data_IF_235885993979
#
_entry.id   IF_235885993979
#
_cell.length_a   1.000
_cell.length_b   1.000
_cell.length_c   1.000
_cell.angle_alpha   90.00
_cell.angle_beta   90.00
_cell.angle_gamma   90.00
#
_symmetry.space_group_name_H-M   'P 1'
#
loop_
_entity.id
_entity.type
_entity.pdbx_description
1 polymer ?
#
# COMPACT_ATOMS: atom_id res chain seq x y z
N UNK A 1 -23.42 -9.81 26.77
CA UNK A 1 -21.82 -9.99 26.32
C UNK A 1 -21.75 -9.93 24.58
N UNK A 2 -21.61 -8.32 24.54
CA UNK A 2 -21.92 -8.32 23.10
C UNK A 2 -20.00 -7.68 23.09
N UNK A 3 -19.79 -9.02 22.06
CA UNK A 3 -17.90 -9.00 21.55
C UNK A 3 -17.75 -7.90 20.46
N UNK A 4 -17.31 -6.59 21.00
CA UNK A 4 -16.84 -5.17 19.93
C UNK A 4 -15.95 -6.07 19.17
N UNK A 5 -16.35 -6.60 17.69
CA UNK A 5 -15.36 -6.85 16.78
C UNK A 5 -14.69 -5.36 16.62
N UNK A 6 -13.01 -5.57 16.63
CA UNK A 6 -12.44 -4.32 16.37
C UNK A 6 -12.38 -4.24 14.74
N UNK A 7 -12.60 -2.71 15.22
CA UNK A 7 -12.93 -2.05 13.88
C UNK A 7 -11.22 -1.22 13.13
N UNK A 8 -10.28 -1.39 12.51
CA UNK A 8 -9.40 -1.64 12.15
C UNK A 8 -9.61 -1.07 11.11
N UNK A 9 -10.18 0.17 10.95
CA UNK A 9 -9.90 0.93 9.86
C UNK A 9 -10.11 2.15 10.06
N UNK A 10 -8.33 2.72 10.64
CA UNK A 10 -8.51 3.97 10.44
C UNK A 10 -7.55 4.80 8.85
N UNK A 11 -8.28 4.86 8.11
CA UNK A 11 -7.91 5.79 6.82
C UNK A 11 -7.80 6.97 7.07
N UNK A 12 -6.98 7.40 7.23
CA UNK A 12 -6.63 8.73 7.40
C UNK A 12 -6.53 9.57 6.08
N UNK A 13 -8.10 10.70 6.09
CA UNK A 13 -8.05 11.18 4.79
C UNK A 13 -7.81 12.78 5.55
N UNK A 14 -7.05 13.12 4.54
CA UNK A 14 -6.45 15.29 5.14
C UNK A 14 -7.36 15.50 3.32
N UNK A 15 -8.24 16.76 4.12
CA UNK A 15 -8.61 17.32 3.33
C UNK A 15 -7.56 18.58 2.66
N UNK A 16 -7.82 18.93 1.59
CA UNK A 16 -7.01 20.08 0.95
C UNK A 16 -8.06 20.59 0.21
N UNK A 17 -7.28 22.17 0.01
CA UNK A 17 -8.20 23.06 -0.95
C UNK A 17 -7.11 23.47 -2.13
N UNK A 18 -7.46 25.14 -2.41
CA UNK A 18 -7.17 25.69 -3.23
C UNK A 18 -6.83 25.35 -4.48
N UNK A 19 -7.24 24.48 -5.39
CA UNK A 19 -6.92 23.73 -6.29
C UNK A 19 -5.75 23.44 -6.67
N UNK A 20 -4.86 22.73 -5.03
CA UNK A 20 -3.95 21.92 -4.86
C UNK A 20 -3.35 21.26 -5.97
N UNK A 21 -4.13 20.35 -6.65
CA UNK A 21 -4.79 19.12 -8.04
C UNK A 21 -4.68 19.84 -9.30
N UNK A 22 -4.90 21.08 -9.56
CA UNK A 22 -5.38 21.40 -10.49
C UNK A 22 -6.63 22.36 -10.29
N UNK A 23 -7.55 23.08 -11.41
CA UNK A 23 -8.59 24.10 -11.26
C UNK A 23 -9.29 23.42 -12.40
N UNK A 24 -10.48 22.90 -11.67
CA UNK A 24 -11.62 22.48 -12.66
C UNK A 24 -11.86 24.42 -13.96
N UNK A 25 -12.73 23.82 -14.70
CA UNK A 25 -13.05 24.80 -15.90
C UNK A 25 -14.55 24.29 -15.95
N UNK A 26 -15.43 23.35 -15.25
CA UNK A 26 -17.05 23.31 -15.42
C UNK A 26 -17.73 23.74 -14.39
N UNK A 27 -18.70 23.63 -14.65
CA UNK A 27 -19.69 24.29 -13.37
C UNK A 27 -19.35 23.56 -11.97
N UNK A 28 -19.35 24.36 -10.85
CA UNK A 28 -18.99 23.99 -9.38
C UNK A 28 -20.24 23.52 -8.75
N UNK A 29 -20.72 22.18 -8.43
CA UNK A 29 -21.41 21.82 -7.88
C UNK A 29 -21.97 21.77 -6.85
N UNK A 30 -20.83 21.48 -5.78
CA UNK A 30 -21.18 21.19 -4.33
C UNK A 30 -20.06 22.22 -3.48
N UNK A 31 -20.41 23.03 -2.75
CA UNK A 31 -19.46 23.80 -1.63
C UNK A 31 -20.16 23.77 -0.12
N UNK A 32 -19.26 24.09 0.78
CA UNK A 32 -19.58 24.10 2.23
C UNK A 32 -20.45 22.97 2.75
N UNK A 33 -18.70 22.02 2.37
CA UNK A 33 -19.95 20.66 3.03
C UNK A 33 -19.46 20.83 4.38
N UNK A 34 -20.59 20.05 5.37
CA UNK A 34 -20.31 20.11 6.75
C UNK A 34 -20.92 18.44 7.29
N UNK A 35 -19.94 17.65 6.75
CA UNK A 35 -20.28 16.43 6.83
C UNK A 35 -19.77 16.04 8.40
N UNK A 36 -20.18 15.31 9.39
CA UNK A 36 -20.24 14.43 10.26
C UNK A 36 -19.19 13.91 10.57
N UNK A 37 -19.15 12.98 9.60
CA UNK A 37 -18.09 11.87 9.56
C UNK A 37 -18.76 10.01 9.59
N UNK A 38 -20.18 10.17 9.69
CA UNK A 38 -20.57 9.25 9.64
C UNK A 38 -21.48 9.16 8.17
N UNK A 39 -21.79 9.92 7.31
CA UNK A 39 -22.19 9.69 5.86
C UNK A 39 -21.71 8.69 5.30
N UNK A 40 -22.70 8.45 4.35
CA UNK A 40 -22.00 7.63 3.30
C UNK A 40 -21.38 7.79 1.64
N UNK A 41 -22.25 8.73 1.52
CA UNK A 41 -21.86 9.93 0.50
C UNK A 41 -21.80 11.55 0.72
N UNK A 42 -20.86 12.29 -0.39
CA UNK A 42 -20.84 13.61 0.40
C UNK A 42 -21.97 13.99 -0.22
N UNK A 43 -23.13 13.62 -0.56
CA UNK A 43 -24.59 14.15 -1.28
C UNK A 43 -25.37 14.22 -0.10
N UNK A 44 -24.93 13.78 0.61
CA UNK A 44 -25.48 13.36 2.20
C UNK A 44 -25.12 14.16 3.38
N UNK A 45 -23.77 14.64 3.35
CA UNK A 45 -23.39 15.86 4.28
C UNK A 45 -24.11 17.22 4.39
N UNK A 46 -24.77 17.78 5.04
CA UNK A 46 -25.41 19.07 5.60
C UNK A 46 -24.19 20.16 4.44
N UNK A 47 -24.68 20.81 3.73
CA UNK A 47 -24.53 21.82 2.54
C UNK A 47 -24.94 23.19 2.92
N UNK A 48 -24.64 24.32 2.83
CA UNK A 48 -25.21 25.19 3.14
C UNK A 48 -24.88 26.05 1.61
N UNK A 49 -24.79 25.68 0.62
CA UNK A 49 -24.00 25.84 -0.71
C UNK A 49 -24.77 25.14 -1.59
N UNK A 50 -26.10 24.92 -2.30
CA UNK A 50 -26.50 24.11 -3.20
C UNK A 50 -26.36 24.54 -4.65
N UNK A 51 -25.71 24.34 -6.25
CA UNK A 51 -25.96 24.20 -7.57
C UNK A 51 -25.56 25.55 -7.56
N UNK A 52 -25.04 26.11 -8.32
CA UNK A 52 -24.24 27.38 -9.21
C UNK A 52 -24.10 28.50 -8.18
N UNK A 53 -24.03 28.89 -7.06
CA UNK A 53 -23.97 29.67 -6.42
C UNK A 53 -22.53 30.60 -6.93
N UNK A 54 -23.12 32.01 -6.84
CA UNK A 54 -22.08 33.01 -7.44
C UNK A 54 -20.88 33.51 -6.19
N UNK A 55 -20.42 32.34 -6.23
CA UNK A 55 -18.83 32.60 -4.71
C UNK A 55 -18.23 31.26 -4.47
N UNK A 56 -17.82 30.41 -5.67
CA UNK A 56 -16.94 29.28 -5.09
C UNK A 56 -16.08 29.27 -6.78
N UNK A 57 -14.72 29.62 -6.58
CA UNK A 57 -13.87 29.46 -7.81
C UNK A 57 -13.25 28.99 -7.80
N UNK A 58 -13.24 28.21 -9.21
CA UNK A 58 -11.86 26.47 -9.16
C UNK A 58 -10.47 27.20 -8.41
N UNK A 59 -10.16 28.57 -8.24
CA UNK A 59 -9.22 28.38 -7.34
C UNK A 59 -9.20 27.99 -5.86
N UNK A 60 -10.84 27.70 -5.25
CA UNK A 60 -11.10 27.17 -4.35
C UNK A 60 -11.12 25.47 -4.42
N UNK A 61 -10.72 24.96 -5.76
CA UNK A 61 -11.40 23.49 -5.65
C UNK A 61 -10.73 22.43 -4.86
N UNK A 62 -11.47 21.84 -3.58
CA UNK A 62 -11.29 20.90 -2.82
C UNK A 62 -10.79 19.75 -3.50
N UNK A 63 -9.79 18.99 -2.51
CA UNK A 63 -9.08 17.83 -3.02
C UNK A 63 -9.22 17.04 -2.27
N UNK A 64 -8.96 15.63 -1.83
CA UNK A 64 -8.85 14.71 -1.06
C UNK A 64 -7.48 14.50 -0.93
N UNK A 65 -6.63 13.86 0.16
CA UNK A 65 -5.20 12.95 0.39
C UNK A 65 -5.82 11.77 1.02
N UNK A 66 -6.34 10.68 0.69
CA UNK A 66 -6.39 9.53 1.12
C UNK A 66 -4.81 8.65 1.83
N UNK A 67 -4.93 9.00 2.42
CA UNK A 67 -3.75 7.82 2.94
C UNK A 67 -4.44 6.30 3.27
N UNK A 68 -3.78 6.05 2.14
CA UNK A 68 -4.34 4.50 1.95
C UNK A 68 -3.56 3.75 2.63
N UNK A 69 -3.49 2.66 3.93
CA UNK A 69 -2.34 2.71 4.52
C UNK A 69 -1.90 0.80 3.63
N UNK A 70 -1.96 0.92 2.60
CA UNK A 70 -1.86 0.27 1.69
C UNK A 70 -0.61 0.30 0.64
N UNK A 71 -0.70 2.13 0.58
CA UNK A 71 0.21 2.27 -0.42
C UNK A 71 1.54 3.29 0.21
N UNK A 72 1.73 2.21 1.76
CA UNK A 72 2.75 3.31 2.57
C UNK A 72 3.96 2.40 2.64
N UNK A 73 3.99 1.09 1.71
CA UNK A 73 5.26 0.38 1.88
C UNK A 73 5.06 -0.42 0.47
N UNK A 74 4.80 0.07 -1.01
CA UNK A 74 4.82 -0.51 -2.38
C UNK A 74 6.12 -1.65 -2.11
N UNK A 75 5.32 -2.78 -2.56
CA UNK A 75 6.39 -3.94 -2.92
C UNK A 75 7.11 -3.87 -4.98
N UNK A 76 7.62 -4.26 -5.17
CA UNK A 76 8.13 -4.47 -6.62
C UNK A 76 8.95 -5.54 -6.32
N UNK A 77 9.16 -6.25 -7.80
CA UNK A 77 10.11 -7.59 -8.32
C UNK A 77 11.22 -7.19 -9.02
N UNK A 78 12.61 -7.14 -8.49
CA UNK A 78 13.51 -6.89 -9.70
C UNK A 78 14.73 -7.72 -10.00
N UNK A 79 15.24 -7.53 -10.78
CA UNK A 79 16.20 -8.95 -12.02
C UNK A 79 15.45 -10.05 -11.88
N UNK A 80 14.19 -10.39 -12.22
CA UNK A 80 13.19 -11.27 -12.79
C UNK A 80 13.52 -11.20 -14.27
N UNK A 81 13.17 -12.35 -15.26
CA UNK A 81 12.87 -12.35 -16.67
C UNK A 81 11.65 -12.03 -17.24
N UNK A 82 11.07 -11.51 -15.99
CA UNK A 82 9.06 -11.19 -16.59
C UNK A 82 8.72 -10.56 -14.73
N UNK A 83 7.57 -9.61 -14.65
CA UNK A 83 7.02 -8.75 -14.20
C UNK A 83 6.18 -10.05 -12.94
N UNK A 84 6.30 -11.25 -13.06
CA UNK A 84 5.98 -11.98 -11.80
C UNK A 84 6.98 -12.89 -11.46
N UNK A 85 8.22 -12.35 -11.02
CA UNK A 85 9.38 -13.32 -10.53
C UNK A 85 10.50 -12.43 -10.31
N UNK A 86 11.48 -12.02 -9.16
CA UNK A 86 12.72 -11.28 -8.79
C UNK A 86 12.78 -11.35 -7.98
N UNK A 87 13.80 -10.37 -7.17
CA UNK A 87 14.38 -10.14 -5.87
C UNK A 87 13.19 -9.26 -4.98
N UNK A 88 12.46 -9.36 -3.66
CA UNK A 88 11.68 -8.14 -3.47
C UNK A 88 12.18 -7.40 -2.63
N UNK A 89 11.61 -6.22 -2.93
CA UNK A 89 12.12 -4.95 -2.36
C UNK A 89 10.52 -4.22 -1.94
N UNK A 90 10.85 -3.52 -0.83
CA UNK A 90 9.96 -2.57 -0.36
C UNK A 90 10.24 -1.23 0.02
N UNK A 91 9.49 -0.46 -0.19
CA UNK A 91 10.05 1.12 -0.45
C UNK A 91 9.05 1.82 0.89
N UNK A 92 10.36 1.68 1.75
CA UNK A 92 9.99 2.63 2.42
C UNK A 92 10.91 3.81 3.38
N UNK A 93 10.13 4.39 4.16
CA UNK A 93 11.09 5.96 4.44
C UNK A 93 11.84 6.52 3.42
N UNK A 94 11.14 6.81 1.77
CA UNK A 94 11.17 7.59 0.95
C UNK A 94 12.62 6.56 -0.06
N UNK A 95 13.05 5.82 -0.03
CA UNK A 95 13.93 4.14 -0.50
C UNK A 95 13.31 3.06 -0.14
N UNK A 96 14.13 2.39 -1.53
CA UNK A 96 13.80 0.99 -1.51
C UNK A 96 14.89 0.35 -0.88
N UNK A 97 14.37 -0.86 -0.76
CA UNK A 97 15.17 -1.65 0.56
C UNK A 97 14.65 -3.36 0.01
N UNK A 98 15.79 -4.01 0.52
CA UNK A 98 15.66 -5.40 0.21
C UNK A 98 14.63 -6.12 1.34
N UNK A 99 14.53 -7.51 1.42
CA UNK A 99 13.90 -8.32 2.42
C UNK A 99 14.98 -9.49 2.97
N UNK A 100 15.47 -9.89 3.69
CA UNK A 100 16.04 -10.64 4.38
C UNK A 100 15.35 -12.10 4.23
N UNK A 101 16.08 -13.30 3.67
CA UNK A 101 15.94 -14.28 3.38
C UNK A 101 15.59 -15.26 4.85
N UNK A 102 16.41 -14.77 5.70
CA UNK A 102 16.14 -15.63 7.28
C UNK A 102 14.65 -15.61 7.27
N UNK A 103 14.22 -17.25 7.88
CA UNK A 103 12.24 -17.42 7.67
C UNK A 103 11.64 -17.19 6.08
N UNK A 104 12.10 -16.91 5.63
CA UNK A 104 11.66 -16.79 3.96
C UNK A 104 10.92 -17.67 3.24
N UNK A 105 9.07 -18.17 3.56
CA UNK A 105 8.91 -19.05 2.71
C UNK A 105 8.05 -19.01 2.03
N UNK A 106 7.32 -20.42 1.77
CA UNK A 106 6.19 -19.82 0.57
C UNK A 106 4.88 -19.08 1.08
N UNK A 107 4.78 -19.07 2.85
CA UNK A 107 3.70 -18.44 2.42
C UNK A 107 3.85 -16.34 2.86
N UNK A 108 5.21 -16.01 2.66
CA UNK A 108 5.84 -15.20 2.54
C UNK A 108 5.61 -15.01 1.10
N UNK A 109 5.44 -15.56 0.43
CA UNK A 109 5.48 -15.58 -1.02
C UNK A 109 4.04 -15.20 -1.47
N UNK A 110 3.05 -16.25 -1.11
CA UNK A 110 1.92 -15.68 -1.00
C UNK A 110 1.44 -14.21 -0.68
N UNK A 111 1.72 -13.62 0.36
CA UNK A 111 1.57 -12.46 0.20
C UNK A 111 1.84 -11.47 -0.56
N UNK A 112 3.07 -11.76 -1.08
CA UNK A 112 3.73 -10.86 -1.89
C UNK A 112 3.26 -10.73 -3.59
N UNK A 113 2.81 -12.31 -3.55
CA UNK A 113 2.34 -12.50 -5.25
C UNK A 113 0.69 -11.72 -4.88
N UNK A 114 -0.03 -11.74 -3.53
CA UNK A 114 -1.16 -11.06 -3.43
C UNK A 114 -1.11 -9.34 -3.77
N UNK A 115 -0.07 -9.09 -3.09
CA UNK A 115 0.41 -7.12 -2.57
C UNK A 115 0.39 -7.15 -4.34
N UNK A 116 1.15 -8.15 -5.45
CA UNK A 116 0.99 -7.59 -6.68
C UNK A 116 0.06 -8.04 -7.65
N UNK A 117 -1.08 -8.51 -7.15
CA UNK A 117 -2.11 -9.32 -8.19
C UNK A 117 -1.78 -10.45 -8.57
N UNK A 118 -1.20 -11.01 -8.63
CA UNK A 118 -0.75 -12.57 -9.48
C UNK A 118 -1.31 -13.79 -8.33
N UNK A 119 -1.59 -14.82 -9.27
CA UNK A 119 -1.68 -15.85 -8.44
C UNK A 119 -1.22 -16.38 -7.48
N UNK A 120 -1.73 -17.72 -5.93
CA UNK A 120 -1.00 -17.54 -5.33
C UNK A 120 -1.26 -19.04 -4.95
N UNK A 121 -1.22 -19.77 -5.99
CA UNK A 121 -2.00 -21.08 -6.19
C UNK A 121 -0.79 -21.78 -5.73
N UNK A 122 0.69 -21.42 -6.50
CA UNK A 122 2.01 -22.05 -6.87
C UNK A 122 3.25 -21.16 -6.36
N UNK A 123 3.06 -20.49 -5.36
CA UNK A 123 3.93 -19.55 -5.32
C UNK A 123 5.61 -19.84 -4.54
N UNK A 124 6.88 -19.79 -5.24
CA UNK A 124 7.81 -19.95 -5.30
C UNK A 124 8.75 -18.93 -4.34
N UNK A 125 9.10 -19.05 -2.97
CA UNK A 125 9.96 -18.65 -2.41
C UNK A 125 11.26 -18.70 -2.53
N UNK A 126 12.23 -17.83 -3.36
CA UNK A 126 13.68 -18.44 -3.16
C UNK A 126 14.69 -17.26 -3.07
N UNK A 127 16.09 -17.83 -2.70
CA UNK A 127 16.43 -17.01 -1.89
C UNK A 127 18.09 -16.23 -2.49
N UNK A 128 18.29 -15.18 -2.79
CA UNK A 128 19.71 -14.40 -3.67
C UNK A 128 19.75 -15.16 -5.23
N UNK A 129 18.51 -15.43 -5.54
CA UNK A 129 18.45 -16.15 -6.93
C UNK A 129 18.19 -15.14 -7.83
N UNK A 130 17.53 -13.40 -7.62
CA UNK A 130 17.80 -12.74 -8.59
C UNK A 130 18.83 -11.44 -8.42
N UNK A 131 20.47 -12.32 -7.89
CA UNK A 131 21.02 -11.39 -7.05
C UNK A 131 20.76 -10.88 -6.45
N UNK A 132 21.92 -9.84 -5.58
CA UNK A 132 22.31 -9.19 -4.22
C UNK A 132 21.30 -7.60 -4.44
N UNK A 133 20.51 -6.74 -3.75
CA UNK A 133 20.15 -5.90 -3.32
C UNK A 133 21.10 -4.77 -3.04
N UNK A 134 20.64 -3.77 -2.88
CA UNK A 134 21.28 -2.47 -2.30
C UNK A 134 20.55 -1.81 -1.84
N UNK A 135 21.08 -1.38 -0.65
CA UNK A 135 20.66 -0.18 0.46
C UNK A 135 20.82 -1.25 2.03
N UNK A 136 19.16 -0.71 2.45
CA UNK A 136 18.89 -0.74 3.57
C UNK A 136 18.13 -2.55 3.54
N UNK A 137 18.21 -3.50 4.28
CA UNK A 137 17.38 -4.62 4.44
C UNK A 137 16.11 -3.93 5.39
N UNK A 138 14.84 -4.28 5.16
CA UNK A 138 13.88 -3.63 5.54
C UNK A 138 13.27 -4.50 6.50
N UNK A 139 13.09 -5.86 5.99
CA UNK A 139 12.69 -6.80 6.90
C UNK A 139 13.11 -8.13 6.70
N UNK A 140 13.57 -9.01 8.10
CA UNK A 140 14.10 -10.10 8.10
C UNK A 140 13.18 -10.77 9.29
N UNK A 141 13.39 -11.98 8.89
CA UNK A 141 12.58 -13.25 10.16
C UNK A 141 11.06 -13.01 10.01
N UNK A 142 10.78 -12.77 8.51
CA UNK A 142 9.17 -12.91 8.19
C UNK A 142 8.42 -13.86 7.99
N UNK A 143 7.67 -14.04 8.85
CA UNK A 143 6.30 -15.46 9.64
C UNK A 143 5.16 -15.25 9.31
N UNK A 144 4.90 -15.11 7.60
CA UNK A 144 3.96 -14.62 7.60
C UNK A 144 2.43 -16.10 7.28
N UNK A 145 1.46 -16.21 7.79
CA UNK A 145 0.53 -17.15 7.69
C UNK A 145 0.15 -17.26 6.09
N UNK A 146 0.25 -16.37 5.47
CA UNK A 146 -0.37 -16.72 3.87
C UNK A 146 -0.97 -15.42 3.81
N UNK A 147 -2.05 -15.44 4.80
CA UNK A 147 -3.83 -14.68 4.47
C UNK A 147 -3.16 -13.25 4.93
N UNK A 148 -2.35 -12.79 5.06
CA UNK A 148 -2.21 -11.22 5.73
C UNK A 148 -2.39 -10.29 4.12
N UNK A 149 -2.92 -9.47 4.13
CA UNK A 149 -2.96 -8.88 2.65
C UNK A 149 -1.47 -8.01 2.74
N UNK A 150 -0.24 -7.59 3.76
CA UNK A 150 0.72 -6.87 3.42
C UNK A 150 1.97 -7.62 4.43
N UNK A 151 3.11 -7.69 4.24
CA UNK A 151 4.18 -8.12 4.39
C UNK A 151 4.27 -7.34 5.63
N UNK A 152 3.84 -6.67 6.20
CA UNK A 152 3.63 -5.50 7.58
C UNK A 152 2.93 -6.12 8.85
N UNK A 153 1.95 -6.69 8.28
CA UNK A 153 0.84 -7.92 8.89
C UNK A 153 1.38 -8.82 9.75
N UNK A 154 2.77 -9.50 8.73
CA UNK A 154 2.97 -10.97 9.15
C UNK A 154 3.48 -10.93 10.88
N UNK A 155 2.93 -11.65 11.50
CA UNK A 155 3.47 -11.57 13.31
C UNK A 155 4.54 -10.81 13.56
N UNK A 156 5.98 -12.20 12.61
CA UNK A 156 7.55 -11.51 13.22
C UNK A 156 7.65 -10.77 12.03
N UNK A 157 7.36 -9.90 11.38
CA UNK A 157 7.87 -8.43 10.58
C UNK A 157 8.57 -7.38 11.32
N UNK A 158 10.20 -7.94 11.86
CA UNK A 158 11.25 -7.51 12.75
C UNK A 158 11.89 -6.50 11.88
N UNK A 159 11.78 -5.32 11.67
CA UNK A 159 12.68 -4.18 11.66
C UNK A 159 12.85 -3.72 10.07
N UNK A 160 12.29 -2.34 9.78
CA UNK A 160 12.47 -1.22 8.79
C UNK A 160 13.32 -0.36 8.85
N UNK A 161 14.92 -1.03 9.37
CA UNK A 161 16.44 -0.34 9.28
C UNK A 161 16.74 -0.20 10.88
N UNK A 162 17.98 -0.75 10.92
CA UNK A 162 18.48 -0.55 11.99
C UNK A 162 19.96 -1.46 12.06
N UNK A 163 20.11 -2.93 11.37
CA UNK A 163 20.79 -3.84 11.40
C UNK A 163 21.48 -4.09 9.96
N UNK A 164 22.94 -3.96 9.74
CA UNK A 164 23.26 -4.33 8.28
C UNK A 164 23.51 -6.17 7.94
N UNK A 165 22.36 -6.50 7.35
CA UNK A 165 22.37 -7.74 7.24
C UNK A 165 22.99 -7.99 5.50
N UNK A 166 23.33 -8.80 5.70
CA UNK A 166 23.82 -9.29 4.25
C UNK A 166 23.08 -9.47 3.03
N UNK A 167 23.45 -8.43 1.96
CA UNK A 167 22.56 -9.04 0.57
C UNK A 167 22.55 -10.30 -0.25
N UNK A 168 23.41 -11.21 0.20
CA UNK A 168 23.80 -12.11 -0.52
C UNK A 168 22.98 -13.44 -0.46
N UNK A 169 21.97 -13.08 0.01
CA UNK A 169 20.98 -13.80 -0.07
C UNK A 169 19.41 -13.30 0.31
N UNK A 170 18.95 -12.36 -0.61
CA UNK A 170 18.18 -10.95 -0.70
C UNK A 170 17.09 -12.04 -0.78
N UNK A 171 15.58 -12.08 -0.42
CA UNK A 171 14.41 -13.29 -0.76
C UNK A 171 13.98 -12.89 -2.22
N UNK A 172 12.93 -13.29 -3.04
CA UNK A 172 12.94 -13.23 -4.11
C UNK A 172 11.60 -14.41 -3.84
N UNK A 173 10.43 -13.87 -4.86
CA UNK A 173 9.38 -15.09 -5.45
C UNK A 173 9.47 -15.09 -7.10
N UNK A 174 8.88 -16.22 -7.35
CA UNK A 174 8.20 -16.90 -8.61
C UNK A 174 6.88 -16.61 -8.53
N UNK A 175 5.58 -16.08 -8.64
CA UNK A 175 4.32 -16.09 -8.92
C UNK A 175 3.84 -16.60 -10.25
N UNK A 176 2.44 -16.94 -10.29
CA UNK A 176 2.13 -17.46 -11.19
C UNK A 176 1.53 -16.21 -12.06
N UNK A 177 1.79 -16.34 -13.30
CA UNK A 177 1.13 -15.62 -13.74
C UNK A 177 -0.63 -15.63 -14.66
N UNK A 178 -0.87 -17.06 -14.11
CA UNK A 178 -2.03 -17.59 -14.60
C UNK A 178 -2.66 -17.66 -16.11
N UNK A 179 -1.60 -17.98 -16.63
CA UNK A 179 -1.72 -19.00 -17.48
C UNK A 179 -1.12 -20.31 -18.02
N UNK A 180 -2.35 -21.08 -17.56
CA UNK A 180 -2.63 -22.12 -17.78
C UNK A 180 -3.48 -22.98 -18.77
#
# INVERSE_FOLDING_TARGET
>A
MSRSVATHDRTRVTAVGGGKFGQGSDPVWIGNLQCSGSEHQLSDCPTTTLIGSTGCSHSRDAGVICDADWLKYPVRLVNGSGPWEGRVELHAFGQWGSIGSDSWDSHDAMVVCRMLGYDITVPIAVKGQFGPGTGPVWLNYLGCTGTEEHLLDCRNSYALGGQSWSHYRDAGVICDNGTN
#
